data_IF_317910053188
#
_entry.id   IF_317910053188
#
_cell.length_a   1.000
_cell.length_b   1.000
_cell.length_c   1.000
_cell.angle_alpha   90.00
_cell.angle_beta   90.00
_cell.angle_gamma   90.00
#
_symmetry.space_group_name_H-M   'P 1'
#
loop_
_entity.id
_entity.type
_entity.pdbx_description
1 polymer ?
#
# COMPACT_ATOMS: atom_id res chain seq x y z
N UNK A 1 -17.47 -9.69 9.99
CA UNK A 1 -15.82 -9.18 9.07
C UNK A 1 -16.56 -7.62 9.76
N UNK A 2 -17.14 -7.23 9.61
CA UNK A 2 -17.20 -5.46 10.12
C UNK A 2 -16.33 -5.44 11.01
N UNK A 3 -16.20 -5.55 12.08
CA UNK A 3 -15.63 -5.35 13.65
C UNK A 3 -13.83 -4.68 13.07
N UNK A 4 -13.71 -5.87 12.86
CA UNK A 4 -12.43 -6.09 12.67
C UNK A 4 -11.66 -4.91 11.33
N UNK A 5 -12.43 -4.83 10.27
CA UNK A 5 -12.07 -3.50 9.53
C UNK A 5 -12.19 -2.36 10.02
N UNK A 6 -13.36 -2.10 11.17
CA UNK A 6 -13.54 -0.95 11.21
C UNK A 6 -12.36 -0.72 12.89
N UNK A 7 -12.14 -1.72 13.30
CA UNK A 7 -10.86 -1.66 14.49
C UNK A 7 -9.54 -1.22 13.78
N UNK A 8 -9.13 -1.65 12.60
CA UNK A 8 -7.66 -1.54 11.70
C UNK A 8 -8.01 0.24 11.25
N UNK A 9 -9.07 0.84 11.00
CA UNK A 9 -9.25 2.03 10.10
C UNK A 9 -9.23 2.85 11.44
N UNK A 10 -9.36 2.19 13.14
CA UNK A 10 -9.37 2.94 14.08
C UNK A 10 -7.93 2.82 14.29
N UNK A 11 -7.36 2.10 14.60
CA UNK A 11 -5.95 1.97 14.35
C UNK A 11 -4.80 2.76 13.89
N UNK A 12 -5.67 2.65 12.56
CA UNK A 12 -4.72 3.29 11.39
C UNK A 12 -5.08 5.39 11.67
N UNK A 13 -5.73 5.72 12.01
CA UNK A 13 -6.38 7.09 12.37
C UNK A 13 -5.48 7.77 14.11
N UNK A 14 -5.33 6.55 14.91
CA UNK A 14 -4.65 6.62 16.07
C UNK A 14 -3.20 6.94 15.72
N UNK A 15 -2.50 6.47 14.92
CA UNK A 15 -1.02 6.11 14.33
C UNK A 15 -0.77 8.11 13.78
N UNK A 16 -1.82 8.55 13.19
CA UNK A 16 -2.01 9.82 12.57
C UNK A 16 -1.81 11.30 13.40
N UNK A 17 -0.41 12.26 13.03
CA UNK A 17 -0.37 13.49 14.08
C UNK A 17 -2.01 13.66 14.19
N UNK A 18 -1.98 14.59 15.70
CA UNK A 18 -2.60 15.48 16.07
C UNK A 18 -3.38 16.04 15.57
N UNK A 19 -2.44 17.15 14.63
CA UNK A 19 -2.79 18.07 13.34
C UNK A 19 -3.18 17.62 12.08
N UNK A 20 -3.17 16.11 11.98
CA UNK A 20 -3.53 15.47 10.48
C UNK A 20 -4.60 15.97 9.92
N UNK A 21 -4.94 16.21 8.66
CA UNK A 21 -6.40 16.48 8.43
C UNK A 21 -6.74 15.38 6.83
N UNK A 22 -7.85 15.74 6.28
CA UNK A 22 -8.21 14.93 5.51
C UNK A 22 -7.39 14.52 4.43
N UNK A 23 -6.85 15.17 3.70
CA UNK A 23 -5.83 15.20 2.83
C UNK A 23 -4.47 13.69 2.97
N UNK A 24 -3.92 13.97 4.47
CA UNK A 24 -3.04 12.95 5.18
C UNK A 24 -3.66 11.85 5.10
N UNK A 25 -4.80 11.56 5.97
CA UNK A 25 -5.80 10.39 5.91
C UNK A 25 -5.99 9.83 4.79
N UNK A 26 -6.26 10.22 3.50
CA UNK A 26 -6.85 9.92 2.07
C UNK A 26 -4.89 9.43 2.04
N UNK A 27 -4.18 10.04 1.84
CA UNK A 27 -2.39 9.70 1.39
C UNK A 27 -1.94 8.29 2.12
N UNK A 28 -2.36 8.34 3.42
CA UNK A 28 -2.40 7.03 4.15
C UNK A 28 -2.86 5.59 3.68
N UNK A 29 -4.73 6.23 3.53
CA UNK A 29 -5.29 4.98 2.79
C UNK A 29 -4.51 4.53 1.24
N UNK A 30 -4.46 5.25 0.86
CA UNK A 30 -3.84 5.02 -0.65
C UNK A 30 -3.09 4.83 -0.63
N UNK A 31 -1.69 5.09 0.15
CA UNK A 31 -0.45 3.89 -0.07
C UNK A 31 -0.96 2.13 0.77
N UNK A 32 -1.76 2.45 1.51
CA UNK A 32 -1.82 1.09 1.86
C UNK A 32 -3.01 0.06 1.32
N UNK A 33 -3.56 0.74 -0.03
CA UNK A 33 -4.46 -0.08 -1.01
C UNK A 33 -3.06 -0.41 -2.09
N UNK A 34 -2.50 0.62 -2.40
CA UNK A 34 -1.17 0.08 -3.27
C UNK A 34 -0.18 -1.08 -2.83
N UNK A 35 -0.20 -1.14 -1.90
CA UNK A 35 0.50 -2.39 -1.06
C UNK A 35 -0.29 -3.23 -1.01
N UNK A 36 -1.40 -3.38 -0.89
CA UNK A 36 -2.35 -4.82 -1.25
C UNK A 36 -2.50 -4.81 -2.13
N UNK A 37 -2.85 -4.14 -3.26
CA UNK A 37 -2.91 -4.09 -4.49
C UNK A 37 -1.53 -5.58 -4.90
N UNK A 38 -0.55 -4.54 -5.00
CA UNK A 38 1.09 -4.84 -5.13
C UNK A 38 1.66 -6.62 -4.65
N UNK A 39 1.08 -6.74 -3.23
CA UNK A 39 1.08 -7.92 -2.88
C UNK A 39 -0.09 -8.96 -2.98
N UNK A 40 -1.04 -8.69 -4.15
CA UNK A 40 -1.59 -9.14 -4.89
C UNK A 40 -1.35 -9.70 -5.92
N UNK A 41 -0.86 -8.61 -6.92
CA UNK A 41 -0.12 -8.95 -7.92
C UNK A 41 1.11 -10.38 -7.74
N UNK A 42 2.06 -9.75 -6.85
CA UNK A 42 3.06 -10.75 -6.33
C UNK A 42 2.50 -12.32 -5.77
N UNK A 43 1.42 -12.24 -5.06
CA UNK A 43 0.91 -14.01 -5.02
C UNK A 43 0.41 -14.16 -6.26
N UNK A 44 -0.34 -13.41 -7.00
CA UNK A 44 -0.65 -14.10 -8.51
C UNK A 44 0.09 -14.60 -9.68
N UNK A 45 1.65 -14.08 -9.30
CA UNK A 45 2.47 -14.09 -10.12
C UNK A 45 2.36 -13.19 -11.15
N UNK A 46 1.63 -11.84 -11.11
CA UNK A 46 0.95 -10.79 -12.21
C UNK A 46 2.72 -9.59 -11.98
N UNK A 47 4.44 -9.92 -11.96
CA UNK A 47 5.40 -9.23 -11.42
C UNK A 47 6.13 -9.58 -12.71
N UNK A 48 7.08 -9.17 -13.02
CA UNK A 48 8.44 -9.50 -13.33
C UNK A 48 9.93 -9.21 -12.64
N UNK A 49 10.88 -10.37 -12.74
CA UNK A 49 11.69 -9.79 -11.99
C UNK A 49 12.70 -8.57 -11.96
N UNK A 50 13.68 -8.65 -11.18
CA UNK A 50 14.13 -7.41 -11.35
C UNK A 50 15.70 -7.37 -12.64
N UNK A 51 15.97 -8.85 -12.52
CA UNK A 51 16.97 -8.50 -13.40
C UNK A 51 16.40 -8.33 -15.05
N UNK A 52 15.33 -8.98 -15.45
CA UNK A 52 14.77 -8.32 -16.48
C UNK A 52 14.15 -6.93 -16.59
N UNK A 53 13.90 -6.56 -15.62
CA UNK A 53 13.24 -4.93 -15.33
C UNK A 53 14.26 -4.05 -15.52
N UNK A 54 15.08 -4.63 -14.95
CA UNK A 54 16.74 -3.66 -14.94
C UNK A 54 17.02 -3.45 -16.65
N UNK A 55 17.08 -5.06 -17.30
CA UNK A 55 17.40 -4.93 -18.78
C UNK A 55 16.97 -4.07 -19.67
N UNK A 56 15.37 -3.87 -19.32
CA UNK A 56 14.52 -3.37 -20.03
C UNK A 56 15.13 -1.58 -20.21
N UNK A 57 15.33 -1.06 -19.17
CA UNK A 57 15.69 0.20 -18.76
C UNK A 57 17.04 0.11 -19.19
N UNK A 58 18.18 -0.86 -19.80
CA UNK A 58 19.45 -0.98 -19.87
C UNK A 58 20.22 -0.30 -18.52
N UNK A 59 19.93 -0.87 -17.42
CA UNK A 59 20.39 -0.51 -16.28
C UNK A 59 21.55 -2.30 -15.95
N UNK A 60 22.43 -1.97 -15.90
CA UNK A 60 23.14 -3.48 -15.24
C UNK A 60 22.97 -3.88 -14.21
#
# INVERSE_FOLDING_TARGET
MGSAFKQKAHQLIDTLPEAADWEELAEQIEIILDLRAGLADSAADRVIDNARLRAEFGLQ
#
